data_IF_846000104916
#
_entry.id   IF_846000104916
#
_cell.length_a   1.000
_cell.length_b   1.000
_cell.length_c   1.000
_cell.angle_alpha   90.00
_cell.angle_beta   90.00
_cell.angle_gamma   90.00
#
_symmetry.space_group_name_H-M   'P 1'
#
loop_
_entity.id
_entity.type
_entity.pdbx_description
1 polymer ?
#
# COMPACT_ATOMS: atom_id res chain seq x y z
N UNK A 1 -47.31 -20.74 -21.02
CA UNK A 1 -47.23 -22.22 -21.03
C UNK A 1 -47.25 -22.44 -19.58
N UNK A 2 -47.71 -22.92 -18.94
CA UNK A 2 -48.31 -23.36 -17.42
C UNK A 2 -47.48 -25.00 -17.28
N UNK A 3 -46.72 -25.30 -16.08
CA UNK A 3 -46.82 -26.55 -15.32
C UNK A 3 -46.41 -26.37 -14.10
N UNK A 4 -47.38 -27.02 -13.45
CA UNK A 4 -47.45 -26.65 -11.69
C UNK A 4 -47.29 -28.56 -11.56
N UNK A 5 -46.23 -29.04 -10.93
CA UNK A 5 -46.54 -30.40 -10.30
C UNK A 5 -46.29 -30.22 -8.75
N UNK A 6 -47.02 -30.37 -7.90
CA UNK A 6 -47.23 -30.69 -6.59
C UNK A 6 -47.23 -32.31 -6.21
N UNK A 7 -46.43 -32.50 -5.18
CA UNK A 7 -46.90 -33.99 -4.47
C UNK A 7 -47.13 -33.00 -2.72
N UNK A 8 -48.10 -34.10 -2.02
CA UNK A 8 -48.42 -33.61 -0.95
C UNK A 8 -48.12 -35.00 0.09
N UNK A 9 -48.24 -34.70 0.82
CA UNK A 9 -48.39 -36.26 2.07
C UNK A 9 -46.95 -36.75 2.40
N UNK A 10 -47.12 -37.34 4.09
CA UNK A 10 -47.71 -37.39 4.63
C UNK A 10 -47.07 -38.25 6.11
N UNK A 11 -47.41 -37.55 7.38
CA UNK A 11 -47.69 -38.85 8.30
C UNK A 11 -46.01 -39.28 9.08
N UNK A 12 -46.01 -38.54 10.37
CA UNK A 12 -46.62 -39.43 11.38
C UNK A 12 -45.83 -40.51 12.06
N UNK A 13 -45.15 -40.60 13.38
CA UNK A 13 -44.91 -41.88 14.06
C UNK A 13 -44.27 -41.21 15.66
N UNK A 14 -45.74 -41.34 16.50
CA UNK A 14 -44.81 -40.85 17.86
C UNK A 14 -44.63 -42.43 18.28
N UNK A 15 -43.13 -43.04 19.06
CA UNK A 15 -43.14 -43.82 19.76
C UNK A 15 -42.65 -43.42 21.03
N UNK A 16 -43.27 -43.38 22.04
CA UNK A 16 -42.67 -43.83 23.67
C UNK A 16 -42.32 -44.76 23.56
N UNK A 17 -41.23 -45.30 23.93
CA UNK A 17 -40.77 -45.92 24.85
C UNK A 17 -39.74 -45.84 26.33
N UNK A 18 -40.01 -45.48 27.70
CA UNK A 18 -39.71 -45.98 28.83
C UNK A 18 -38.94 -47.24 29.01
N UNK A 19 -38.05 -47.66 29.03
CA UNK A 19 -37.67 -48.56 30.06
C UNK A 19 -35.56 -49.01 30.42
N UNK A 20 -35.42 -48.39 31.36
CA UNK A 20 -34.10 -48.55 32.29
C UNK A 20 -32.70 -49.42 31.25
N UNK A 21 -31.75 -48.82 31.77
CA UNK A 21 -30.35 -49.14 32.42
C UNK A 21 -29.50 -49.83 31.70
N UNK A 22 -28.43 -49.28 31.26
CA UNK A 22 -27.10 -49.69 31.03
C UNK A 22 -26.19 -48.71 31.32
N UNK A 23 -25.22 -48.77 31.84
CA UNK A 23 -24.03 -47.49 32.34
C UNK A 23 -22.96 -47.70 31.40
N UNK A 24 -23.06 -46.33 30.50
CA UNK A 24 -21.37 -45.74 29.99
C UNK A 24 -21.08 -45.26 30.68
N UNK A 25 -20.02 -45.02 30.97
CA UNK A 25 -19.36 -43.30 31.56
C UNK A 25 -19.35 -42.31 30.46
N UNK A 26 -20.22 -41.46 30.88
CA UNK A 26 -19.99 -39.97 30.60
C UNK A 26 -18.21 -39.44 31.15
N UNK A 27 -17.30 -39.65 30.24
CA UNK A 27 -16.49 -38.96 29.97
C UNK A 27 -16.51 -37.58 29.45
N UNK A 28 -16.88 -36.86 31.10
CA UNK A 28 -16.15 -34.90 30.69
C UNK A 28 -14.75 -35.00 30.31
N UNK A 29 -15.56 -34.27 28.72
CA UNK A 29 -13.83 -33.76 28.42
C UNK A 29 -13.99 -32.17 28.94
N UNK A 30 -14.09 -32.20 29.91
CA UNK A 30 -13.71 -30.83 30.20
C UNK A 30 -12.09 -30.55 30.35
N UNK A 31 -11.71 -30.19 28.96
CA UNK A 31 -10.58 -29.51 28.34
C UNK A 31 -10.02 -28.31 29.36
N UNK A 32 -9.61 -28.17 30.40
CA UNK A 32 -9.01 -27.44 30.98
C UNK A 32 -7.74 -27.07 29.45
N UNK A 33 -7.64 -26.21 29.36
CA UNK A 33 -6.69 -25.85 28.79
C UNK A 33 -5.73 -25.34 29.38
N UNK A 34 -4.63 -26.36 29.73
CA UNK A 34 -3.86 -26.29 30.53
C UNK A 34 -1.86 -25.35 29.90
N UNK A 35 -2.34 -24.81 29.79
CA UNK A 35 -1.15 -23.75 29.73
C UNK A 35 -0.33 -24.31 30.99
N UNK A 36 0.93 -24.95 30.74
CA UNK A 36 1.87 -25.86 31.45
C UNK A 36 2.12 -24.02 31.92
N UNK A 37 2.28 -23.77 33.18
CA UNK A 37 3.38 -23.39 33.97
C UNK A 37 4.61 -22.64 33.16
N UNK A 38 5.01 -21.90 32.88
CA UNK A 38 6.48 -21.47 32.81
C UNK A 38 7.20 -22.67 33.05
N UNK A 39 8.43 -23.02 33.16
CA UNK A 39 9.57 -23.79 34.27
C UNK A 39 10.25 -22.05 34.97
N UNK A 40 9.79 -22.12 36.45
CA UNK A 40 10.21 -21.05 37.47
C UNK A 40 11.57 -20.56 37.35
N UNK A 41 12.70 -21.02 36.45
CA UNK A 41 13.47 -20.36 36.00
C UNK A 41 13.73 -19.32 35.32
N UNK A 42 12.27 -19.14 34.38
CA UNK A 42 12.03 -18.21 33.06
C UNK A 42 11.22 -16.88 33.98
N UNK A 43 10.87 -16.78 35.17
CA UNK A 43 9.94 -15.98 36.08
C UNK A 43 10.52 -14.78 36.10
N UNK A 44 10.60 -13.72 35.56
CA UNK A 44 11.37 -12.40 36.40
C UNK A 44 10.61 -11.81 37.27
N UNK A 45 9.00 -11.57 37.43
CA UNK A 45 8.67 -10.92 38.24
C UNK A 45 7.27 -11.37 38.42
N UNK A 46 5.90 -10.89 39.36
CA UNK A 46 5.08 -12.03 39.75
C UNK A 46 3.84 -10.79 39.93
N UNK A 47 3.25 -10.65 39.45
CA UNK A 47 1.80 -9.66 39.77
C UNK A 47 0.02 -10.00 39.88
N UNK A 48 0.36 -10.35 41.37
CA UNK A 48 -1.34 -10.77 41.99
C UNK A 48 -1.13 -12.46 41.21
N UNK A 49 0.06 -13.30 41.22
CA UNK A 49 -0.20 -14.83 41.01
C UNK A 49 0.25 -14.71 39.45
N UNK A 50 0.11 -13.30 38.64
CA UNK A 50 0.53 -14.25 37.20
C UNK A 50 2.30 -13.69 37.08
N UNK A 51 2.51 -14.95 36.48
CA UNK A 51 4.24 -14.84 36.00
C UNK A 51 4.38 -13.64 35.29
N UNK A 52 5.35 -13.15 35.16
CA UNK A 52 5.97 -11.96 33.68
C UNK A 52 7.19 -13.15 33.69
N UNK A 53 7.25 -13.34 32.38
CA UNK A 53 8.18 -14.44 31.99
C UNK A 53 9.28 -13.94 31.19
N UNK A 54 10.51 -14.33 31.42
CA UNK A 54 12.22 -13.67 30.96
C UNK A 54 11.62 -13.11 28.77
N UNK A 55 10.82 -14.19 28.54
CA UNK A 55 10.47 -13.89 26.81
C UNK A 55 9.30 -12.86 26.84
N UNK A 56 8.46 -12.41 27.98
CA UNK A 56 7.71 -11.31 27.81
C UNK A 56 8.54 -10.17 28.50
N UNK A 57 9.35 -10.18 28.91
CA UNK A 57 10.26 -8.81 29.19
C UNK A 57 11.46 -8.36 28.05
N UNK A 58 11.88 -9.79 27.52
CA UNK A 58 12.66 -9.40 26.25
C UNK A 58 11.81 -8.77 25.10
N UNK A 59 10.53 -9.02 24.41
CA UNK A 59 9.75 -8.52 23.87
C UNK A 59 9.37 -7.36 24.15
N UNK A 60 8.93 -6.90 25.56
CA UNK A 60 8.54 -5.36 25.71
C UNK A 60 10.00 -4.74 25.79
N UNK A 61 11.13 -5.11 25.82
CA UNK A 61 12.30 -4.32 25.71
C UNK A 61 12.64 -4.25 24.20
N UNK A 62 12.90 -4.82 23.68
CA UNK A 62 12.79 -4.45 22.48
C UNK A 62 11.61 -3.99 21.69
N UNK A 63 10.37 -3.60 21.92
CA UNK A 63 9.28 -2.75 21.34
C UNK A 63 9.37 -1.48 21.99
N UNK A 64 9.97 -1.68 23.19
CA UNK A 64 10.30 0.17 24.07
C UNK A 64 11.15 0.83 23.83
N UNK A 65 12.19 -0.33 22.85
CA UNK A 65 13.36 0.09 22.34
C UNK A 65 12.92 0.88 21.05
N UNK A 66 12.02 0.65 20.41
CA UNK A 66 11.95 0.70 18.76
C UNK A 66 10.61 2.20 19.33
N UNK A 67 10.27 2.26 20.24
CA UNK A 67 9.17 3.29 19.81
C UNK A 67 10.00 4.96 20.42
N UNK A 68 10.98 4.43 21.95
CA UNK A 68 11.85 5.69 22.26
C UNK A 68 13.51 5.15 22.32
N UNK A 69 14.11 5.11 20.83
CA UNK A 69 15.28 5.17 20.71
C UNK A 69 16.36 5.54 21.15
N UNK A 70 16.37 6.71 22.05
CA UNK A 70 17.08 7.83 22.73
C UNK A 70 17.25 7.69 24.22
N UNK A 71 16.50 6.99 24.50
CA UNK A 71 16.37 6.89 25.85
C UNK A 71 16.77 5.70 26.84
N UNK A 72 17.50 5.96 27.32
CA UNK A 72 18.29 4.21 28.35
C UNK A 72 17.86 4.51 29.31
N UNK A 73 17.52 3.14 29.85
CA UNK A 73 16.68 2.81 31.10
C UNK A 73 17.30 2.13 31.45
N UNK A 74 17.28 1.68 32.68
CA UNK A 74 18.20 0.37 33.36
C UNK A 74 17.06 -0.97 33.17
N UNK A 75 17.80 -2.04 33.77
CA UNK A 75 16.93 -3.85 33.46
C UNK A 75 15.70 -3.14 34.40
N UNK A 76 16.22 -2.71 35.92
CA UNK A 76 15.07 -2.95 36.97
C UNK A 76 14.03 -1.90 36.56
N UNK A 77 14.28 -0.40 35.87
CA UNK A 77 13.20 0.22 35.32
C UNK A 77 12.62 -0.28 34.27
N UNK A 78 13.06 -0.73 33.65
CA UNK A 78 11.80 -1.15 32.31
C UNK A 78 11.23 -2.62 33.40
N UNK A 79 11.78 -3.20 33.93
CA UNK A 79 11.09 -4.56 34.96
C UNK A 79 9.83 -3.80 35.45
N UNK A 80 9.63 -2.56 35.80
CA UNK A 80 9.19 -1.66 36.83
C UNK A 80 7.86 -1.50 36.03
N UNK A 81 8.07 -0.79 34.74
CA UNK A 81 7.42 -0.07 34.11
C UNK A 81 6.02 -1.68 33.77
N UNK A 82 7.01 -2.64 33.11
CA UNK A 82 6.30 -3.74 32.57
C UNK A 82 5.29 -4.62 34.31
N UNK A 83 5.61 -4.17 34.97
CA UNK A 83 4.72 -4.58 36.14
C UNK A 83 3.71 -3.90 36.30
N UNK A 84 4.20 -2.27 36.17
CA UNK A 84 2.52 -1.47 36.17
C UNK A 84 1.97 -1.70 35.26
N UNK A 85 2.49 -2.05 33.91
CA UNK A 85 1.69 -2.05 32.34
C UNK A 85 0.33 -3.56 33.00
N UNK A 86 1.35 -4.25 33.81
CA UNK A 86 0.41 -5.31 33.36
C UNK A 86 -0.73 -5.06 35.09
N UNK A 87 -0.60 -4.47 36.14
CA UNK A 87 -1.58 -4.04 37.45
C UNK A 87 -2.77 -3.21 36.46
N UNK A 88 -2.20 -1.85 35.33
CA UNK A 88 -2.73 -1.20 34.49
C UNK A 88 -4.02 -2.52 33.77
N UNK A 89 -3.01 -3.37 32.91
CA UNK A 89 -3.92 -4.31 32.55
C UNK A 89 -5.23 -5.19 33.04
N UNK A 90 -4.82 -5.69 34.52
CA UNK A 90 -5.56 -6.25 35.59
C UNK A 90 -6.63 -5.42 35.83
N UNK A 91 -7.05 -4.23 36.25
CA UNK A 91 -7.77 -2.93 36.38
C UNK A 91 -8.23 -3.59 35.04
N UNK A 92 -8.08 -2.83 34.18
CA UNK A 92 -9.25 -2.87 32.89
C UNK A 92 -9.64 -4.40 32.52
N UNK A 93 -9.51 -5.69 32.70
CA UNK A 93 -10.08 -6.69 32.88
C UNK A 93 -11.12 -6.71 33.89
N UNK A 94 -10.38 -6.01 35.24
CA UNK A 94 -11.34 -5.95 36.24
C UNK A 94 -12.84 -5.11 36.48
N UNK A 95 -12.19 -4.17 35.38
CA UNK A 95 -13.63 -2.81 35.16
C UNK A 95 -14.31 -3.35 33.95
N UNK A 96 -14.32 -4.55 33.21
CA UNK A 96 -14.77 -4.90 32.09
C UNK A 96 -14.46 -4.34 30.59
N UNK A 97 -13.65 -3.74 30.69
CA UNK A 97 -12.73 -2.56 29.54
C UNK A 97 -13.02 -3.83 28.58
N UNK A 98 -12.22 -5.02 28.45
CA UNK A 98 -11.94 -5.88 27.54
C UNK A 98 -13.50 -6.71 27.09
N UNK A 99 -14.53 -6.43 27.72
CA UNK A 99 -15.35 -7.52 27.56
C UNK A 99 -16.34 -6.42 26.19
N UNK A 100 -16.39 -4.97 26.36
CA UNK A 100 -16.88 -3.58 25.70
C UNK A 100 -16.70 -4.39 24.03
N UNK A 101 -17.66 -4.16 22.97
CA UNK A 101 -17.50 -4.29 21.95
C UNK A 101 -16.55 -3.96 20.97
N UNK A 102 -16.25 -2.73 21.41
CA UNK A 102 -15.22 -1.44 20.28
C UNK A 102 -13.94 -2.39 20.46
N UNK A 103 -13.62 -2.39 22.39
CA UNK A 103 -12.53 -2.87 22.83
C UNK A 103 -11.98 -4.53 21.86
N UNK A 104 -13.27 -5.34 22.09
CA UNK A 104 -13.15 -6.66 21.60
C UNK A 104 -12.82 -6.73 19.74
N UNK A 105 -13.06 -5.50 18.95
CA UNK A 105 -12.91 -5.34 17.66
C UNK A 105 -11.89 -4.98 17.80
N UNK A 106 -11.08 -3.95 18.35
CA UNK A 106 -9.52 -4.06 18.10
C UNK A 106 -8.74 -4.46 18.32
N UNK A 107 -8.93 -5.30 19.91
CA UNK A 107 -8.29 -6.06 19.66
C UNK A 107 -8.17 -7.05 18.72
N UNK A 108 -9.29 -7.72 18.09
CA UNK A 108 -9.00 -8.82 17.38
C UNK A 108 -8.38 -8.25 15.90
N UNK A 109 -8.88 -6.87 15.25
CA UNK A 109 -8.37 -6.40 14.44
C UNK A 109 -6.87 -6.11 14.58
N UNK A 110 -6.26 -5.94 15.76
CA UNK A 110 -4.49 -5.69 16.28
C UNK A 110 -4.10 -7.39 16.15
N UNK A 111 -4.55 -8.19 16.66
CA UNK A 111 -4.09 -9.96 16.41
C UNK A 111 -4.12 -10.15 14.58
N UNK A 112 -5.44 -9.94 14.06
CA UNK A 112 -5.30 -10.00 12.47
C UNK A 112 -4.10 -9.29 12.01
N UNK A 113 -3.80 -8.50 12.67
CA UNK A 113 -3.11 -7.14 11.87
C UNK A 113 -1.61 -8.16 12.35
N UNK A 114 -0.86 -8.49 13.27
CA UNK A 114 -0.13 -9.30 13.87
C UNK A 114 0.41 -10.93 13.39
N UNK A 115 -1.12 -11.43 13.38
CA UNK A 115 -0.95 -12.35 12.39
C UNK A 115 -0.43 -12.34 11.01
N UNK A 116 -0.84 -11.24 10.37
CA UNK A 116 -0.89 -10.96 8.90
C UNK A 116 0.60 -10.83 8.28
N UNK A 117 1.38 -10.16 9.41
CA UNK A 117 2.67 -9.69 9.32
C UNK A 117 3.61 -10.60 10.00
N UNK A 118 3.45 -11.35 10.63
CA UNK A 118 4.01 -12.81 11.21
C UNK A 118 4.17 -13.41 10.13
N UNK A 119 2.89 -13.45 9.11
CA UNK A 119 2.56 -14.80 7.95
C UNK A 119 3.70 -14.30 7.14
N UNK A 120 3.55 -12.93 6.80
CA UNK A 120 4.29 -12.14 5.52
C UNK A 120 5.76 -12.33 5.59
N UNK A 121 5.81 -12.23 6.73
CA UNK A 121 7.62 -12.22 7.43
C UNK A 121 7.86 -13.67 7.26
N UNK A 122 7.22 -14.70 7.45
CA UNK A 122 7.80 -16.15 7.70
C UNK A 122 7.67 -16.66 6.09
N UNK A 123 6.91 -16.26 5.42
CA UNK A 123 6.77 -16.67 4.04
C UNK A 123 7.65 -15.92 2.88
N UNK A 124 7.99 -14.94 3.12
CA UNK A 124 8.35 -13.30 1.89
C UNK A 124 9.46 -12.46 3.18
N UNK A 125 9.79 -12.93 4.44
CA UNK A 125 11.11 -11.65 4.39
C UNK A 125 12.22 -12.24 4.20
N UNK A 126 12.32 -13.34 4.02
CA UNK A 126 13.50 -13.56 3.53
C UNK A 126 13.99 -14.49 1.82
N UNK A 127 13.20 -13.29 0.74
CA UNK A 127 13.46 -14.02 -0.28
C UNK A 127 14.73 -14.31 -1.20
N UNK A 128 14.54 -15.42 -1.31
CA UNK A 128 16.29 -15.90 -1.78
C UNK A 128 15.79 -15.73 -3.34
N UNK A 129 15.17 -14.70 -4.00
CA UNK A 129 15.47 -14.44 -5.38
C UNK A 129 16.96 -14.72 -6.51
N UNK A 130 16.38 -15.75 -7.10
CA UNK A 130 18.22 -16.02 -7.60
C UNK A 130 18.84 -14.60 -8.62
N UNK A 131 19.88 -14.80 -8.65
CA UNK A 131 20.87 -13.12 -9.38
C UNK A 131 20.11 -13.26 -11.23
N UNK A 132 20.02 -14.83 -11.73
CA UNK A 132 19.13 -14.58 -12.71
C UNK A 132 17.99 -14.65 -12.51
N UNK A 133 16.88 -14.26 -11.78
CA UNK A 133 15.87 -13.97 -11.81
C UNK A 133 15.31 -12.12 -11.61
N UNK A 134 16.23 -12.01 -11.01
CA UNK A 134 16.07 -10.79 -10.59
C UNK A 134 17.27 -9.91 -12.09
N UNK A 135 18.41 -10.27 -12.37
CA UNK A 135 18.16 -9.91 -13.85
C UNK A 135 17.58 -9.94 -14.87
N UNK A 136 16.55 -10.96 -14.89
CA UNK A 136 15.36 -11.05 -15.75
C UNK A 136 14.43 -9.76 -16.10
N UNK A 137 13.97 -9.99 -14.68
CA UNK A 137 13.02 -9.21 -14.12
C UNK A 137 13.56 -7.43 -14.22
N UNK A 138 14.98 -6.74 -14.06
CA UNK A 138 15.80 -5.90 -14.48
C UNK A 138 15.96 -5.51 -16.06
N UNK A 139 15.87 -6.38 -17.15
CA UNK A 139 16.12 -6.73 -18.27
C UNK A 139 14.67 -6.10 -18.85
N UNK A 140 13.69 -6.62 -17.98
CA UNK A 140 12.21 -6.69 -18.60
C UNK A 140 11.56 -4.91 -17.97
N UNK A 141 11.94 -4.37 -16.84
CA UNK A 141 11.72 -3.52 -16.58
C UNK A 141 12.48 -2.56 -17.31
N UNK A 142 13.56 -2.78 -17.82
CA UNK A 142 14.65 -1.40 -18.46
C UNK A 142 13.66 -1.51 -19.79
N UNK A 143 13.59 -2.87 -20.00
CA UNK A 143 13.20 -2.84 -21.97
C UNK A 143 11.61 -2.06 -21.87
N UNK A 144 11.02 -1.94 -20.96
CA UNK A 144 9.91 -1.34 -20.71
C UNK A 144 10.33 0.32 -20.60
N UNK A 145 11.08 0.77 -19.92
CA UNK A 145 11.66 1.83 -19.03
C UNK A 145 12.43 2.67 -20.02
N UNK A 146 13.18 1.77 -20.93
CA UNK A 146 14.14 2.11 -22.30
C UNK A 146 13.75 2.97 -22.73
N UNK A 147 14.33 4.35 -23.54
CA UNK A 147 14.40 5.35 -24.75
C UNK A 147 15.13 6.69 -24.77
N UNK A 148 14.40 6.48 -25.82
CA UNK A 148 15.63 8.34 -26.43
C UNK A 148 14.84 9.55 -25.62
N UNK A 149 15.38 10.25 -25.10
CA UNK A 149 14.47 11.32 -24.90
C UNK A 149 15.19 12.57 -26.29
N UNK A 150 14.23 13.26 -26.68
CA UNK A 150 14.60 14.37 -27.55
C UNK A 150 14.12 15.43 -26.82
N UNK A 151 15.60 17.02 -27.01
CA UNK A 151 14.85 17.93 -26.95
C UNK A 151 14.85 18.91 -28.12
N UNK A 152 13.72 19.35 -28.34
CA UNK A 152 13.01 19.91 -29.47
C UNK A 152 12.38 21.25 -29.31
N UNK A 153 12.27 22.03 -30.17
CA UNK A 153 11.80 23.48 -30.34
C UNK A 153 10.15 22.92 -31.40
N UNK A 154 8.91 23.56 -31.30
CA UNK A 154 7.77 23.75 -32.68
C UNK A 154 7.43 24.66 -32.39
N UNK A 155 7.26 24.78 -33.70
CA UNK A 155 6.07 25.96 -34.62
C UNK A 155 4.36 25.66 -34.95
N UNK A 156 3.50 26.24 -33.82
CA UNK A 156 2.35 25.37 -34.72
C UNK A 156 1.73 26.41 -35.81
N UNK A 157 1.01 26.00 -36.17
CA UNK A 157 0.19 26.94 -37.13
C UNK A 157 -1.09 26.00 -37.66
N UNK A 158 -1.95 26.94 -38.01
CA UNK A 158 -3.16 26.75 -38.22
C UNK A 158 -3.47 26.00 -39.45
N UNK A 159 -2.34 26.36 -40.73
CA UNK A 159 -2.55 25.76 -42.09
C UNK A 159 -1.45 25.25 -42.36
N UNK A 160 -1.39 24.67 -43.55
CA UNK A 160 0.00 23.93 -44.03
C UNK A 160 0.54 24.91 -44.78
N UNK A 161 -0.39 26.02 -45.45
CA UNK A 161 0.72 27.11 -46.37
C UNK A 161 1.45 28.00 -45.27
N UNK A 162 1.18 28.24 -44.03
CA UNK A 162 1.71 28.87 -42.59
C UNK A 162 3.14 28.38 -42.64
N UNK A 163 3.06 26.92 -42.55
CA UNK A 163 4.11 25.83 -41.88
C UNK A 163 5.34 25.89 -43.63
N UNK A 164 4.69 26.00 -44.76
CA UNK A 164 5.45 26.02 -45.81
C UNK A 164 6.28 27.31 -45.90
N UNK A 165 5.52 28.50 -45.62
CA UNK A 165 5.95 29.48 -45.26
C UNK A 165 6.80 29.80 -44.53
N UNK A 166 6.56 29.23 -43.29
CA UNK A 166 8.07 29.03 -42.21
C UNK A 166 9.36 28.69 -42.86
N UNK A 167 8.67 26.73 -43.15
CA UNK A 167 10.01 26.01 -43.45
C UNK A 167 11.36 26.96 -44.68
N UNK A 168 10.11 28.05 -45.22
CA UNK A 168 11.26 28.76 -46.67
C UNK A 168 11.90 29.60 -45.78
N UNK A 169 11.63 30.57 -44.49
CA UNK A 169 12.44 31.48 -44.08
C UNK A 169 13.20 30.77 -43.46
N UNK A 170 13.16 29.43 -42.78
CA UNK A 170 14.46 28.80 -41.82
C UNK A 170 15.22 28.25 -43.33
N UNK A 171 15.13 27.93 -44.51
CA UNK A 171 15.94 27.56 -45.20
C UNK A 171 16.97 28.90 -46.03
N UNK A 172 16.24 30.17 -45.89
CA UNK A 172 16.70 31.79 -46.14
C UNK A 172 17.61 32.11 -44.54
N UNK A 173 17.80 31.16 -43.75
CA UNK A 173 18.69 31.42 -42.28
C UNK A 173 18.11 32.30 -41.02
N UNK A 174 16.76 32.49 -41.42
CA UNK A 174 15.54 32.75 -40.15
C UNK A 174 16.07 32.00 -38.78
N UNK A 175 16.08 32.54 -38.05
CA UNK A 175 16.04 32.38 -36.64
C UNK A 175 14.32 31.62 -36.19
N UNK A 176 14.94 30.28 -35.69
CA UNK A 176 13.70 29.10 -35.58
C UNK A 176 12.77 30.17 -34.22
N UNK A 177 13.44 30.43 -33.23
CA UNK A 177 12.97 30.75 -32.04
C UNK A 177 12.23 32.40 -32.17
N UNK A 178 12.67 33.34 -33.08
CA UNK A 178 11.65 34.62 -33.85
C UNK A 178 10.74 34.05 -34.07
N UNK A 179 11.11 33.16 -35.26
CA UNK A 179 9.57 32.69 -36.23
C UNK A 179 9.01 32.01 -35.16
N UNK A 180 8.96 30.93 -34.55
CA UNK A 180 8.17 30.52 -33.35
C UNK A 180 7.43 31.48 -32.44
N UNK A 181 8.14 32.73 -32.41
CA UNK A 181 7.59 33.83 -31.39
C UNK A 181 6.67 34.72 -32.14
N UNK A 182 6.71 34.73 -33.48
CA UNK A 182 6.06 35.78 -34.07
C UNK A 182 5.01 35.21 -34.62
N UNK A 183 4.95 33.37 -34.85
CA UNK A 183 4.41 33.25 -36.23
C UNK A 183 3.20 31.51 -35.51
N UNK A 184 4.01 31.34 -34.50
CA UNK A 184 3.45 30.16 -33.42
C UNK A 184 1.82 30.53 -32.92
N UNK A 185 1.14 29.49 -32.60
CA UNK A 185 -0.39 29.60 -31.89
C UNK A 185 0.44 28.72 -30.96
N UNK A 186 1.08 27.86 -30.86
CA UNK A 186 1.31 27.43 -29.65
C UNK A 186 1.76 27.76 -27.84
N UNK A 187 1.01 26.75 -26.73
CA UNK A 187 1.69 27.90 -25.65
C UNK A 187 2.70 28.58 -25.69
N UNK A 188 3.94 27.39 -26.24
CA UNK A 188 5.25 27.49 -26.24
C UNK A 188 5.86 28.90 -27.16
N UNK A 189 5.09 29.69 -27.58
CA UNK A 189 5.75 30.38 -28.66
C UNK A 189 6.27 31.44 -27.70
N UNK A 190 6.08 32.14 -26.79
CA UNK A 190 6.93 32.98 -26.21
C UNK A 190 8.13 32.57 -25.52
N UNK A 191 8.40 31.28 -25.36
CA UNK A 191 9.60 30.97 -25.09
C UNK A 191 10.19 30.12 -26.13
N UNK A 192 10.04 30.64 -27.82
CA UNK A 192 10.70 30.57 -28.90
C UNK A 192 10.36 29.17 -29.22
N UNK A 193 8.99 28.30 -28.74
CA UNK A 193 8.75 26.99 -29.11
C UNK A 193 9.45 26.09 -28.49
N UNK A 194 10.20 25.97 -27.47
CA UNK A 194 10.52 25.11 -26.33
C UNK A 194 9.52 24.45 -25.92
N UNK A 195 9.88 22.53 -25.43
CA UNK A 195 9.19 21.79 -25.26
C UNK A 195 10.49 20.89 -24.87
N UNK A 196 11.37 21.45 -23.83
CA UNK A 196 12.25 20.92 -22.93
C UNK A 196 12.59 19.22 -23.87
N UNK A 197 12.77 18.53 -22.53
CA UNK A 197 13.43 17.03 -22.77
C UNK A 197 11.96 15.93 -22.78
N UNK A 198 11.65 15.46 -23.94
CA UNK A 198 10.49 14.24 -23.52
C UNK A 198 11.56 13.16 -24.37
N UNK A 199 10.47 11.84 -23.83
CA UNK A 199 9.93 10.51 -24.92
C UNK A 199 9.03 10.64 -25.86
N UNK A 200 9.45 9.76 -26.35
CA UNK A 200 8.42 9.19 -27.69
C UNK A 200 6.99 8.97 -27.27
N UNK A 201 6.89 8.38 -25.93
CA UNK A 201 6.02 8.09 -25.75
C UNK A 201 4.71 9.23 -24.92
N UNK A 202 5.59 10.48 -24.55
CA UNK A 202 4.60 11.77 -24.35
C UNK A 202 4.01 12.69 -25.43
N UNK A 203 4.36 12.54 -26.64
CA UNK A 203 3.79 13.25 -28.38
C UNK A 203 3.32 12.28 -28.95
N UNK A 204 2.35 12.93 -29.47
CA UNK A 204 1.43 12.28 -30.49
C UNK A 204 2.61 11.30 -31.37
N UNK A 205 1.93 10.11 -32.16
CA UNK A 205 2.73 9.52 -33.42
C UNK A 205 3.53 10.10 -34.10
N UNK A 206 2.61 11.18 -34.75
CA UNK A 206 2.90 11.77 -35.71
C UNK A 206 4.08 12.91 -35.66
N UNK A 207 4.36 13.55 -33.99
CA UNK A 207 5.09 14.35 -33.96
C UNK A 207 6.68 13.36 -33.77
N UNK A 208 6.60 12.32 -32.84
CA UNK A 208 7.61 11.90 -32.59
C UNK A 208 8.21 11.31 -33.95
N UNK A 209 7.36 10.87 -34.75
CA UNK A 209 7.90 10.11 -36.15
C UNK A 209 8.77 10.84 -37.07
N UNK A 210 8.39 12.19 -37.16
CA UNK A 210 9.51 13.34 -37.43
C UNK A 210 10.90 13.64 -37.20
N UNK A 211 10.28 13.75 -35.46
CA UNK A 211 11.75 14.26 -34.71
C UNK A 211 12.41 13.07 -34.91
N UNK A 212 11.63 11.76 -34.84
CA UNK A 212 13.06 10.47 -34.85
C UNK A 212 13.97 10.31 -36.29
N UNK A 213 13.46 11.25 -37.15
CA UNK A 213 13.75 11.25 -38.51
C UNK A 213 14.88 12.39 -38.52
N UNK A 214 15.18 13.57 -37.52
CA UNK A 214 16.11 14.79 -37.62
C UNK A 214 17.75 14.11 -37.41
N UNK A 215 18.45 15.12 -37.38
CA UNK A 215 19.26 14.97 -36.70
C UNK A 215 19.46 15.96 -35.90
N UNK A 216 20.15 16.40 -34.69
CA UNK A 216 20.33 17.24 -34.27
C UNK A 216 21.21 18.85 -35.05
N UNK A 217 20.47 20.28 -34.48
CA UNK A 217 20.02 20.63 -35.28
C UNK A 217 19.13 20.92 -36.81
N UNK A 218 18.67 20.23 -36.77
CA UNK A 218 17.54 20.19 -38.44
C UNK A 218 16.05 20.44 -37.84
N UNK A 219 15.62 20.70 -38.96
CA UNK A 219 14.47 21.25 -38.83
C UNK A 219 13.77 20.29 -39.76
N UNK A 220 12.42 20.00 -39.52
CA UNK A 220 11.44 19.21 -40.77
C UNK A 220 11.01 20.06 -42.19
N UNK A 221 11.71 19.49 -42.77
CA UNK A 221 11.54 19.56 -44.25
C UNK A 221 9.76 19.86 -44.74
N UNK A 222 9.21 19.22 -44.42
CA UNK A 222 7.98 18.90 -44.92
C UNK A 222 7.09 19.38 -43.15
N UNK A 223 6.05 20.07 -43.64
CA UNK A 223 5.23 20.57 -42.50
C UNK A 223 4.29 19.16 -41.85
N UNK A 224 4.77 18.98 -40.25
CA UNK A 224 4.04 17.49 -39.46
C UNK A 224 2.19 17.87 -39.22
N UNK A 225 1.73 17.22 -40.41
CA UNK A 225 -0.38 17.21 -39.49
C UNK A 225 0.11 17.06 -38.33
N UNK A 226 -1.03 17.15 -37.00
CA UNK A 226 -1.55 16.76 -35.81
C UNK A 226 -2.85 16.88 -35.70
N UNK A 227 -3.49 16.74 -34.87
CA UNK A 227 -4.84 17.04 -34.46
C UNK A 227 -4.84 18.84 -34.12
N UNK A 228 -3.74 18.85 -33.62
CA UNK A 228 -3.55 20.54 -32.79
C UNK A 228 -3.49 21.24 -34.37
N UNK A 229 -2.87 21.00 -35.76
CA UNK A 229 -2.73 21.88 -36.80
C UNK A 229 -1.43 21.04 -37.47
N UNK A 230 -0.61 22.36 -38.16
CA UNK A 230 0.36 21.63 -38.71
C UNK A 230 2.26 22.21 -37.64
N UNK A 231 2.98 21.18 -37.67
CA UNK A 231 3.93 21.54 -37.14
C UNK A 231 5.21 22.02 -38.03
N UNK A 232 5.92 23.24 -37.43
CA UNK A 232 7.55 22.99 -38.10
C UNK A 232 8.28 22.27 -36.71
N UNK A 233 9.08 21.42 -36.67
CA UNK A 233 10.02 20.96 -35.60
C UNK A 233 11.13 21.13 -35.62
N UNK A 234 12.16 21.33 -34.74
CA UNK A 234 13.46 21.70 -34.79
C UNK A 234 14.39 20.78 -33.67
N UNK A 235 15.17 19.71 -34.03
CA UNK A 235 15.06 18.67 -32.62
C UNK A 235 17.30 19.61 -32.41
N UNK A 236 17.19 19.86 -31.06
CA UNK A 236 18.08 20.57 -30.60
C UNK A 236 18.99 19.56 -30.12
N UNK A 237 18.63 18.73 -29.80
CA UNK A 237 19.41 16.97 -29.01
C UNK A 237 18.93 16.11 -28.66
N UNK A 238 19.53 14.88 -28.56
CA UNK A 238 18.96 13.62 -28.12
C UNK A 238 19.67 13.14 -27.57
N UNK A 239 19.28 12.10 -26.06
CA UNK A 239 20.25 11.31 -25.50
C UNK A 239 19.54 10.12 -24.95
N UNK A 240 20.04 9.16 -24.44
CA UNK A 240 19.39 8.26 -24.18
C UNK A 240 19.33 8.29 -23.14
N UNK A 241 18.10 7.54 -22.39
CA UNK A 241 17.84 6.95 -20.79
C UNK A 241 18.70 6.05 -20.87
N UNK A 242 19.64 6.80 -19.98
CA UNK A 242 20.44 5.22 -19.14
C UNK A 242 20.02 5.04 -18.34
N UNK A 243 19.57 3.31 -17.69
CA UNK A 243 18.90 3.18 -16.70
C UNK A 243 19.97 3.02 -15.66
N UNK A 244 19.11 3.10 -14.51
CA UNK A 244 20.41 2.84 -13.58
C UNK A 244 20.92 1.45 -13.13
N UNK A 245 22.02 1.36 -13.03
CA UNK A 245 22.62 -0.26 -12.93
C UNK A 245 21.32 -1.11 -12.25
N UNK A 246 22.19 -2.48 -12.48
CA UNK A 246 21.21 -3.64 -11.92
C UNK A 246 21.78 -3.51 -10.29
N UNK A 247 22.60 -3.55 -9.95
CA UNK A 247 23.32 -3.26 -8.70
C UNK A 247 22.73 -2.14 -7.62
N UNK A 248 22.14 -0.75 -8.37
CA UNK A 248 21.74 0.13 -8.05
C UNK A 248 20.26 -0.52 -7.50
N UNK A 249 19.73 -1.09 -7.92
CA UNK A 249 18.34 -1.55 -8.75
C UNK A 249 17.81 -2.63 -7.93
N UNK A 250 18.48 -3.60 -7.71
CA UNK A 250 18.77 -4.92 -7.20
C UNK A 250 17.68 -4.68 -5.93
N UNK A 251 17.82 -3.65 -4.80
CA UNK A 251 16.95 -4.18 -3.66
C UNK A 251 15.48 -3.88 -4.16
N UNK A 252 15.34 -2.50 -5.08
CA UNK A 252 13.92 -2.42 -5.43
C UNK A 252 13.38 -3.64 -6.19
N UNK A 253 14.03 -3.96 -6.83
CA UNK A 253 13.57 -5.35 -7.60
C UNK A 253 13.20 -6.42 -6.89
N UNK A 254 14.06 -6.98 -5.83
CA UNK A 254 13.62 -7.99 -4.92
C UNK A 254 11.99 -7.29 -4.42
N UNK A 255 11.96 -6.36 -3.74
CA UNK A 255 10.74 -5.82 -3.44
C UNK A 255 9.97 -5.55 -3.80
N UNK A 256 9.94 -5.63 -5.37
CA UNK A 256 9.01 -5.90 -6.25
C UNK A 256 8.52 -7.37 -6.72
N UNK A 257 9.19 -8.24 -6.61
CA UNK A 257 9.30 -9.59 -6.64
C UNK A 257 8.30 -9.97 -5.67
N UNK A 258 8.99 -9.36 -4.09
CA UNK A 258 8.09 -9.77 -3.09
C UNK A 258 6.59 -9.74 -2.95
N UNK A 259 6.28 -8.20 -3.83
CA UNK A 259 4.89 -7.89 -3.86
C UNK A 259 4.19 -8.47 -4.41
N UNK A 260 4.85 -9.23 -5.77
CA UNK A 260 3.94 -9.68 -7.04
C UNK A 260 3.69 -11.35 -6.16
N UNK A 261 4.67 -11.62 -5.43
CA UNK A 261 5.07 -13.34 -4.76
C UNK A 261 3.99 -12.66 -3.64
N UNK A 262 3.24 -11.74 -3.09
CA UNK A 262 2.19 -11.64 -2.23
C UNK A 262 1.34 -11.80 -2.63
N UNK A 263 0.77 -11.05 -3.69
CA UNK A 263 -0.42 -10.10 -4.48
C UNK A 263 -0.87 -11.74 -5.08
N UNK A 264 0.31 -12.95 -5.93
CA UNK A 264 0.08 -14.01 -6.06
C UNK A 264 -0.17 -14.59 -5.50
N UNK A 265 0.01 -15.16 -4.06
CA UNK A 265 -0.21 -15.95 -2.83
C UNK A 265 -1.39 -15.61 -2.09
N UNK A 266 -2.10 -14.14 -2.54
CA UNK A 266 -3.02 -13.71 -1.92
C UNK A 266 -4.75 -14.43 -2.93
N UNK A 267 -4.15 -13.78 -4.30
CA UNK A 267 -5.10 -14.54 -5.35
C UNK A 267 -5.46 -16.43 -5.16
N UNK A 268 -4.19 -17.42 -4.76
CA UNK A 268 -4.09 -18.38 -4.90
C UNK A 268 -5.05 -18.82 -3.33
N UNK A 269 -5.02 -17.91 -2.96
CA UNK A 269 -6.10 -18.04 -0.92
C UNK A 269 -7.54 -17.77 -1.71
N UNK A 270 -7.49 -16.82 -1.83
CA UNK A 270 -8.95 -16.29 -2.79
C UNK A 270 -9.51 -16.97 -3.61
N UNK A 271 -8.87 -17.80 -4.26
CA UNK A 271 -9.25 -19.00 -5.71
C UNK A 271 -9.99 -20.13 -5.05
N UNK A 272 -9.49 -20.34 -3.60
CA UNK A 272 -9.77 -21.68 -2.70
C UNK A 272 -11.16 -21.07 -1.41
N UNK A 273 -10.70 -19.74 -1.54
CA UNK A 273 -12.36 -19.56 -0.66
C UNK A 273 -13.42 -18.97 -0.79
N UNK A 274 -14.25 -19.42 -0.10
CA UNK A 274 -16.02 -19.04 -0.35
C UNK A 274 -16.42 -17.51 -0.04
N UNK A 275 -15.78 -16.92 -1.55
CA UNK A 275 -15.85 -15.34 -0.61
C UNK A 275 -17.54 -14.87 -0.73
N UNK A 276 -18.45 -14.12 -0.37
CA UNK A 276 -19.36 -13.71 -0.53
C UNK A 276 -19.26 -12.33 -0.11
N UNK A 277 -19.49 -10.96 -0.90
CA UNK A 277 -19.57 -10.02 -0.48
C UNK A 277 -20.71 -9.36 -0.80
N UNK A 278 -20.86 -8.46 0.13
CA UNK A 278 -22.53 -7.29 -0.14
C UNK A 278 -21.78 -6.41 -0.08
N UNK A 279 -21.93 -4.99 -1.07
CA UNK A 279 -21.22 -3.67 -1.21
C UNK A 279 -22.73 -2.68 -0.05
N UNK A 280 -24.16 -3.56 -0.25
CA UNK A 280 -25.28 -2.62 0.00
C UNK A 280 -25.07 -2.46 1.79
N UNK A 281 -24.53 -3.19 2.14
CA UNK A 281 -24.23 -3.34 4.08
C UNK A 281 -23.29 -1.80 4.02
N UNK A 282 -22.18 -1.48 3.04
CA UNK A 282 -21.55 -0.27 3.20
C UNK A 282 -21.46 0.91 3.21
N UNK A 283 -21.83 1.60 4.30
CA UNK A 283 -22.37 2.98 4.31
C UNK A 283 -21.27 3.76 2.88
N UNK A 284 -22.36 4.54 2.40
CA UNK A 284 -21.62 5.38 1.03
C UNK A 284 -20.70 6.43 1.20
N UNK A 285 -20.71 6.68 3.10
CA UNK A 285 -20.28 8.01 3.37
C UNK A 285 -19.19 8.20 2.30
N UNK A 286 -19.18 9.60 2.24
CA UNK A 286 -18.73 10.22 1.82
C UNK A 286 -17.41 10.80 2.82
N UNK A 287 -16.75 10.10 3.62
CA UNK A 287 -16.00 10.74 4.80
C UNK A 287 -15.10 11.61 4.40
N UNK A 288 -15.26 13.08 4.21
CA UNK A 288 -14.81 14.33 4.95
C UNK A 288 -14.70 13.97 6.39
N UNK A 289 -13.88 13.15 6.84
CA UNK A 289 -13.33 13.10 7.91
C UNK A 289 -12.67 14.59 8.83
N UNK A 290 -13.54 15.49 9.15
CA UNK A 290 -13.41 16.52 9.64
C UNK A 290 -12.99 15.85 11.29
N UNK A 291 -11.87 16.05 11.83
CA UNK A 291 -11.08 15.48 12.95
C UNK A 291 -12.45 15.90 14.16
N UNK A 292 -12.73 15.01 14.39
CA UNK A 292 -13.78 15.14 15.70
C UNK A 292 -12.63 16.38 16.80
N UNK A 293 -12.94 16.94 16.79
CA UNK A 293 -12.06 17.25 18.06
C UNK A 293 -12.65 16.25 19.88
N UNK A 294 -11.74 15.84 20.15
CA UNK A 294 -11.50 15.30 21.43
C UNK A 294 -11.85 16.25 22.29
N UNK A 295 -12.55 16.80 22.62
CA UNK A 295 -12.23 17.59 24.19
C UNK A 295 -12.19 16.58 25.28
N UNK A 296 -11.14 17.00 25.81
CA UNK A 296 -10.34 16.29 27.30
C UNK A 296 -11.84 16.35 28.10
N UNK A 297 -12.26 15.30 28.80
CA UNK A 297 -12.95 15.13 29.61
C UNK A 297 -12.52 16.46 30.72
N UNK A 298 -14.08 16.95 30.91
CA UNK A 298 -14.22 18.18 31.70
C UNK A 298 -13.86 17.65 33.06
N UNK A 299 -12.24 17.86 33.96
CA UNK A 299 -12.18 17.54 35.25
C UNK A 299 -12.82 18.51 35.77
N UNK A 300 -13.82 17.82 36.91
CA UNK A 300 -14.74 18.63 37.84
C UNK A 300 -13.80 19.04 39.13
N UNK A 301 -12.99 20.33 39.51
CA UNK A 301 -12.32 20.24 40.56
C UNK A 301 -13.27 20.49 41.42
N UNK A 302 -13.61 19.34 42.46
CA UNK A 302 -13.91 19.13 43.64
C UNK A 302 -13.45 19.70 44.81
N UNK A 303 -13.27 21.39 44.71
CA UNK A 303 -13.01 22.21 45.74
C UNK A 303 -12.72 21.22 47.31
N UNK A 304 -11.65 20.58 47.79
CA UNK A 304 -11.65 19.67 48.43
C UNK A 304 -11.15 20.88 49.87
N UNK A 305 -12.23 21.25 50.89
CA UNK A 305 -11.67 21.92 52.05
C UNK A 305 -10.95 21.49 52.50
N UNK A 306 -9.73 21.76 52.92
CA UNK A 306 -8.59 21.09 53.77
C UNK A 306 -9.27 21.48 55.51
N UNK A 307 -9.83 20.69 56.40
CA UNK A 307 -9.91 20.84 57.75
C UNK A 307 -8.77 21.38 58.26
N UNK A 308 -8.57 22.60 58.91
CA UNK A 308 -7.11 23.25 59.65
C UNK A 308 -8.02 22.05 60.90
N UNK A 309 -7.31 20.85 61.30
CA UNK A 309 -6.57 20.87 63.15
C UNK A 309 -5.46 19.71 62.95
#
# INVERSE_FOLDING_TARGET
MKFRIVWLTASLAIAATLLTGCQSKSTDATTSDTHAAPPSADVVATVNGRPITLAEYDNYMVGRAQQMPNVKLSRKALLEELVDMQLLKQAAVNAGINKRPQIQAKIEENTANTLIQALLREKFGHPQYSDAELEKTYKQVVSQSGGTEYKASHILLKTKAEAEKVIEQLNKGANFAALAKKDSIAPSAPQGGELGWFTADTMVPPFTAAVEKLKQGEYTKSPVHTRFGWHVILLQGTRKLNPPSFAEVKPRIESLLTQQAIQKYVSDLRAKAKITTSIDHIPTATTTVKPAAVNPPTIKETKGEIPTT
#
